data_IF_949302216958
#
_entry.id   IF_949302216958
#
_cell.length_a   1.000
_cell.length_b   1.000
_cell.length_c   1.000
_cell.angle_alpha   90.00
_cell.angle_beta   90.00
_cell.angle_gamma   90.00
#
_symmetry.space_group_name_H-M   'P 1'
#
loop_
_entity.id
_entity.type
_entity.pdbx_description
1 polymer ?
#
# COMPACT_ATOMS: atom_id res chain seq x y z
N UNK A 1 -16.85 4.20 -10.80
CA UNK A 1 -16.70 3.85 -12.35
C UNK A 1 -15.18 3.09 -12.06
N UNK A 2 -14.39 2.42 -13.05
CA UNK A 2 -12.45 2.17 -12.44
C UNK A 2 -12.02 3.04 -13.04
N UNK A 3 -10.93 3.45 -12.83
CA UNK A 3 -10.24 4.31 -13.75
C UNK A 3 -8.77 3.53 -14.06
N UNK A 4 -8.42 2.82 -13.31
CA UNK A 4 -7.62 1.92 -13.99
C UNK A 4 -5.92 2.82 -14.47
N UNK A 5 -5.45 3.80 -14.25
CA UNK A 5 -4.94 4.80 -14.33
C UNK A 5 -4.75 5.72 -15.43
N UNK A 6 -5.99 5.63 -15.65
CA UNK A 6 -6.36 6.50 -16.56
C UNK A 6 -7.50 7.82 -16.71
N UNK A 7 -7.74 8.58 -17.54
CA UNK A 7 -8.60 9.36 -17.40
C UNK A 7 -9.84 8.56 -17.52
N UNK A 8 -11.51 9.29 -17.00
CA UNK A 8 -12.41 7.76 -17.57
C UNK A 8 -13.81 9.04 -17.45
N UNK A 9 -14.37 9.34 -19.02
CA UNK A 9 -15.29 9.99 -18.56
C UNK A 9 -16.41 9.62 -17.87
N UNK A 10 -17.64 10.56 -17.28
CA UNK A 10 -18.56 9.87 -16.78
C UNK A 10 -19.89 10.80 -16.47
N UNK A 11 -20.60 10.23 -17.84
CA UNK A 11 -21.85 11.17 -18.19
C UNK A 11 -23.03 10.80 -17.25
N UNK A 12 -23.63 12.31 -16.41
CA UNK A 12 -23.95 12.20 -15.29
C UNK A 12 -24.92 13.64 -15.84
N UNK A 13 -26.34 13.85 -15.24
CA UNK A 13 -27.02 15.08 -15.32
C UNK A 13 -26.18 16.27 -15.10
N UNK A 14 -26.65 17.56 -15.23
CA UNK A 14 -26.35 18.58 -14.14
C UNK A 14 -26.68 18.68 -12.71
N UNK A 15 -25.87 18.97 -12.21
CA UNK A 15 -26.39 19.28 -10.64
C UNK A 15 -25.01 18.93 -9.80
N UNK A 16 -24.81 19.15 -8.17
CA UNK A 16 -24.35 19.44 -7.50
C UNK A 16 -23.71 17.34 -7.08
N UNK A 17 -22.64 17.50 -6.60
CA UNK A 17 -22.38 15.94 -6.39
C UNK A 17 -20.80 16.17 -5.34
N UNK A 18 -20.77 15.45 -4.52
CA UNK A 18 -19.89 14.74 -3.79
C UNK A 18 -18.88 13.66 -4.37
N UNK A 19 -17.92 13.83 -4.79
CA UNK A 19 -16.58 12.84 -5.33
C UNK A 19 -15.98 12.33 -4.41
N UNK A 20 -16.10 10.65 -4.25
CA UNK A 20 -15.09 9.86 -3.57
C UNK A 20 -14.35 9.40 -4.22
N UNK A 21 -12.73 9.68 -4.40
CA UNK A 21 -11.92 8.69 -5.38
C UNK A 21 -11.10 8.15 -3.95
N UNK A 22 -11.24 6.29 -4.46
CA UNK A 22 -10.28 5.41 -4.08
C UNK A 22 -8.86 4.59 -4.67
N UNK A 23 -7.94 4.74 -3.68
CA UNK A 23 -6.73 4.38 -4.50
C UNK A 23 -6.96 2.85 -3.78
N UNK A 24 -7.45 1.76 -4.89
CA UNK A 24 -7.44 0.58 -4.89
C UNK A 24 -5.94 -0.47 -4.75
N UNK A 25 -4.69 0.33 -4.91
CA UNK A 25 -3.15 0.04 -5.27
C UNK A 25 -2.66 0.55 -4.27
N UNK A 26 -2.69 1.38 -3.46
CA UNK A 26 -1.64 1.97 -2.30
C UNK A 26 -2.35 1.49 -0.90
N UNK A 27 -1.83 1.14 -0.33
CA UNK A 27 -2.09 0.41 1.56
C UNK A 27 -1.80 1.54 2.16
N UNK A 28 -2.65 1.94 3.32
CA UNK A 28 -2.38 2.65 4.13
C UNK A 28 -3.33 3.33 4.63
N UNK A 29 -3.41 4.49 5.14
CA UNK A 29 -4.79 5.11 5.85
C UNK A 29 -5.30 5.97 4.94
N UNK A 30 -4.36 6.71 4.16
CA UNK A 30 -5.06 8.26 2.93
C UNK A 30 -5.22 7.54 1.81
N UNK A 31 -5.99 6.02 1.54
CA UNK A 31 -6.47 5.59 0.72
C UNK A 31 -7.46 6.16 -0.04
N UNK A 32 -8.65 7.26 0.47
CA UNK A 32 -9.71 7.86 0.07
C UNK A 32 -9.26 9.28 0.13
N UNK A 33 -10.19 9.76 -1.12
CA UNK A 33 -9.69 11.21 -1.02
C UNK A 33 -11.23 11.73 -1.29
N UNK A 34 -12.20 12.69 -0.85
CA UNK A 34 -13.36 13.36 -0.65
C UNK A 34 -13.23 14.84 -1.53
N UNK A 35 -14.11 15.18 -2.54
CA UNK A 35 -14.32 16.20 -2.99
C UNK A 35 -15.81 16.74 -2.70
N UNK A 36 -16.47 17.86 -1.87
CA UNK A 36 -17.20 18.16 -2.10
C UNK A 36 -18.08 19.35 -3.03
N UNK A 37 -19.35 19.30 -2.91
CA UNK A 37 -19.97 20.24 -3.67
C UNK A 37 -19.13 20.67 -5.08
N UNK A 38 -19.52 19.50 -5.93
CA UNK A 38 -18.22 20.28 -7.67
C UNK A 38 -19.91 20.27 -8.25
N UNK A 39 -19.85 21.46 -9.31
CA UNK A 39 -20.52 21.69 -10.05
C UNK A 39 -20.26 20.75 -11.16
N UNK A 40 -21.28 20.12 -11.98
CA UNK A 40 -21.53 19.74 -13.15
C UNK A 40 -22.72 20.39 -14.30
N UNK A 41 -22.37 21.40 -15.42
CA UNK A 41 -22.92 21.77 -15.43
C UNK A 41 -23.26 21.56 -17.02
N UNK A 42 -24.51 21.99 -17.97
CA UNK A 42 -24.91 20.92 -19.04
C UNK A 42 -23.65 21.44 -20.34
N UNK A 43 -23.64 20.35 -21.00
CA UNK A 43 -23.02 20.53 -22.39
C UNK A 43 -21.01 20.72 -21.64
N UNK A 44 -20.94 20.62 -20.87
CA UNK A 44 -19.36 21.08 -19.83
C UNK A 44 -19.13 19.84 -19.15
N UNK A 45 -17.52 19.50 -19.47
CA UNK A 45 -16.62 18.72 -18.44
C UNK A 45 -16.13 19.27 -17.66
N UNK A 46 -16.21 18.46 -16.11
CA UNK A 46 -15.66 18.75 -14.87
C UNK A 46 -14.61 18.14 -14.82
N UNK A 47 -13.34 18.29 -15.14
CA UNK A 47 -12.24 17.60 -14.96
C UNK A 47 -11.36 17.75 -13.33
N UNK A 48 -11.62 16.41 -12.71
CA UNK A 48 -11.40 15.86 -11.30
C UNK A 48 -9.75 15.53 -11.45
N UNK A 49 -9.20 15.83 -10.26
CA UNK A 49 -7.66 14.86 -10.37
C UNK A 49 -7.50 14.55 -8.99
N UNK A 50 -6.57 13.84 -8.53
CA UNK A 50 -5.91 13.24 -6.97
C UNK A 50 -5.05 12.95 -7.26
N UNK A 51 -3.57 12.92 -6.63
CA UNK A 51 -2.60 12.32 -6.67
C UNK A 51 -2.63 11.70 -5.50
N UNK A 52 -2.45 10.54 -5.27
CA UNK A 52 -2.35 9.90 -4.11
C UNK A 52 -0.71 9.97 -3.50
N UNK A 53 -0.32 10.22 -3.08
CA UNK A 53 1.43 9.58 -2.61
C UNK A 53 1.37 8.52 -1.92
N UNK A 54 2.46 7.86 -2.37
CA UNK A 54 3.13 6.46 -1.95
C UNK A 54 4.57 6.21 -1.98
N UNK A 55 5.10 5.26 -1.78
CA UNK A 55 6.94 4.79 -1.57
C UNK A 55 6.54 3.44 -1.47
N UNK A 56 7.61 2.93 -2.01
CA UNK A 56 7.42 1.27 -1.78
C UNK A 56 8.66 0.68 -0.66
N UNK A 57 7.78 0.13 0.16
CA UNK A 57 8.44 -0.81 0.97
C UNK A 57 8.71 -2.60 0.31
N UNK A 58 10.22 -3.13 0.46
CA UNK A 58 10.52 -4.29 -0.03
C UNK A 58 11.03 -4.76 1.44
N UNK A 59 10.22 -6.19 1.63
CA UNK A 59 10.49 -6.95 2.56
C UNK A 59 10.89 -8.18 2.55
N UNK A 60 12.14 -9.01 2.53
CA UNK A 60 12.83 -9.85 2.69
C UNK A 60 12.76 -10.80 3.66
N UNK A 61 13.05 -12.00 3.73
CA UNK A 61 13.20 -12.76 5.24
C UNK A 61 14.19 -14.11 4.46
N UNK A 62 15.40 -14.54 4.57
CA UNK A 62 16.46 -15.74 4.64
C UNK A 62 17.26 -15.84 5.73
N UNK A 63 17.84 -17.38 5.38
CA UNK A 63 18.41 -17.68 6.57
C UNK A 63 20.03 -17.33 6.29
N UNK A 64 20.97 -17.24 7.47
CA UNK A 64 21.97 -17.08 7.02
C UNK A 64 22.95 -17.51 6.02
N UNK A 65 22.55 -18.64 5.80
CA UNK A 65 23.03 -19.01 4.40
C UNK A 65 22.26 -19.05 3.36
N UNK A 66 21.42 -17.80 3.10
CA UNK A 66 20.57 -17.44 1.81
C UNK A 66 19.61 -18.22 1.80
N UNK A 67 18.86 -19.11 2.35
CA UNK A 67 17.74 -20.08 1.88
C UNK A 67 16.55 -18.86 2.01
N UNK A 68 15.75 -18.60 0.94
CA UNK A 68 14.24 -17.89 1.32
C UNK A 68 13.43 -18.51 2.29
N UNK A 69 12.85 -17.48 3.12
CA UNK A 69 11.73 -18.34 3.86
C UNK A 69 10.47 -17.77 4.00
N UNK A 70 9.68 -18.63 3.66
CA UNK A 70 7.98 -18.54 3.98
C UNK A 70 7.58 -17.43 5.08
N UNK A 71 7.08 -16.61 5.34
CA UNK A 71 6.60 -15.53 6.88
C UNK A 71 6.03 -14.68 5.97
N UNK A 72 4.77 -14.40 7.16
CA UNK A 72 3.57 -13.46 7.00
C UNK A 72 4.36 -12.28 7.37
N UNK A 73 4.16 -11.16 6.56
CA UNK A 73 4.84 -9.30 7.05
C UNK A 73 3.43 -8.56 7.37
N UNK A 74 3.48 -8.20 8.02
CA UNK A 74 2.07 -6.89 8.86
C UNK A 74 2.20 -5.86 8.99
N UNK A 75 2.15 -4.46 7.99
CA UNK A 75 2.33 -3.24 8.37
C UNK A 75 1.16 -2.67 8.84
N UNK A 76 2.10 -1.85 10.51
CA UNK A 76 0.84 -1.63 11.01
C UNK A 76 1.23 0.24 11.24
N UNK A 77 0.20 0.54 10.90
CA UNK A 77 0.70 2.33 11.17
C UNK A 77 1.00 2.78 12.36
N UNK A 78 1.85 3.56 12.44
CA UNK A 78 2.59 4.14 13.83
C UNK A 78 1.62 4.87 14.69
N UNK A 79 0.48 5.57 14.28
CA UNK A 79 0.04 6.70 14.82
C UNK A 79 -1.09 5.53 15.72
N UNK A 80 -1.61 5.33 14.17
CA UNK A 80 -2.72 4.85 14.59
C UNK A 80 -2.95 3.56 14.78
N UNK A 81 -2.11 2.18 15.04
CA UNK A 81 -1.92 1.09 15.13
C UNK A 81 -2.90 0.14 14.43
N UNK A 82 -3.45 1.17 13.07
CA UNK A 82 -4.17 0.13 12.41
C UNK A 82 -3.15 -0.72 11.48
N UNK A 83 -3.49 -2.08 11.53
CA UNK A 83 -3.00 -2.54 10.01
C UNK A 83 -3.49 -2.44 8.52
N UNK A 84 -2.63 -1.99 8.51
CA UNK A 84 -3.11 -1.31 6.71
C UNK A 84 -2.36 -2.35 5.61
N UNK A 85 -1.43 -3.10 5.73
CA UNK A 85 -0.93 -4.36 4.59
C UNK A 85 -0.72 -5.66 5.28
N UNK A 86 -0.90 -6.69 4.57
CA UNK A 86 -0.57 -8.06 4.87
C UNK A 86 0.12 -9.18 4.01
N UNK A 87 1.47 -9.40 4.03
CA UNK A 87 1.62 -10.47 2.47
C UNK A 87 2.11 -11.25 3.08
N UNK A 88 2.71 -12.27 2.45
CA UNK A 88 3.30 -13.13 2.39
C UNK A 88 4.93 -13.27 2.00
N UNK A 89 6.03 -13.39 1.96
CA UNK A 89 7.19 -13.52 1.53
C UNK A 89 6.84 -15.16 0.93
N UNK A 90 8.10 -15.80 0.14
CA UNK A 90 7.49 -17.79 0.00
C UNK A 90 9.58 -17.67 -0.29
N UNK A 91 9.94 -18.85 -0.79
CA UNK A 91 10.53 -19.69 -0.59
C UNK A 91 11.44 -19.26 -2.47
N UNK A 92 10.86 -18.49 -2.62
CA UNK A 92 11.01 -17.61 -4.05
C UNK A 92 11.53 -16.32 -4.52
N UNK A 93 12.45 -16.18 -5.40
CA UNK A 93 12.89 -14.63 -5.33
C UNK A 93 12.16 -13.61 -6.08
N UNK A 94 10.47 -14.50 -6.84
CA UNK A 94 10.00 -13.69 -7.50
C UNK A 94 8.94 -13.38 -6.53
N UNK A 95 9.02 -13.66 -5.03
CA UNK A 95 8.00 -13.36 -3.92
C UNK A 95 8.90 -13.19 -2.17
N UNK A 96 9.94 -12.84 -2.52
CA UNK A 96 11.02 -12.41 -1.37
C UNK A 96 11.85 -11.96 -2.05
N UNK A 97 12.44 -10.48 -1.96
CA UNK A 97 11.29 -9.39 -1.26
C UNK A 97 9.97 -9.14 -1.64
N UNK A 98 9.33 -9.16 -0.54
CA UNK A 98 7.50 -8.71 -1.03
C UNK A 98 7.81 -7.56 -1.21
N UNK A 99 6.85 -7.15 -2.26
CA UNK A 99 6.69 -5.56 -2.65
C UNK A 99 5.33 -5.12 -1.98
N UNK A 100 5.63 -3.62 -0.96
CA UNK A 100 4.24 -3.20 -0.64
C UNK A 100 4.26 -1.81 -0.91
N UNK A 101 3.30 -1.24 -1.85
CA UNK A 101 2.91 0.32 -2.31
C UNK A 101 2.69 0.70 -1.21
N UNK A 102 2.43 1.92 -0.16
CA UNK A 102 1.78 2.09 0.49
C UNK A 102 1.89 3.76 0.42
N UNK A 103 1.32 4.41 1.58
CA UNK A 103 1.17 5.92 1.39
C UNK A 103 2.33 6.06 2.77
N UNK A 104 2.96 7.44 2.31
CA UNK A 104 4.41 8.04 2.75
C UNK A 104 3.66 7.82 4.35
N UNK A 105 4.64 7.25 5.61
CA UNK A 105 4.49 7.62 6.77
C UNK A 105 5.25 6.59 7.42
N UNK A 106 5.29 6.34 8.48
CA UNK A 106 5.86 5.54 9.57
C UNK A 106 5.31 4.24 9.94
N UNK A 107 5.96 2.96 9.89
CA UNK A 107 5.17 1.65 10.37
C UNK A 107 5.66 0.92 10.93
N UNK A 108 5.27 0.17 11.80
CA UNK A 108 5.61 -1.12 12.71
C UNK A 108 5.40 -2.42 12.02
N UNK A 109 6.45 -3.09 11.55
CA UNK A 109 6.34 -4.33 10.68
C UNK A 109 6.54 -5.61 11.41
N UNK A 110 5.62 -6.22 11.52
CA UNK A 110 5.60 -7.32 11.73
C UNK A 110 6.16 -8.51 11.30
N UNK A 111 7.19 -9.57 11.39
CA UNK A 111 7.24 -10.90 10.33
C UNK A 111 7.27 -11.80 11.15
N UNK A 112 6.70 -12.65 10.72
CA UNK A 112 6.51 -14.06 11.25
C UNK A 112 6.72 -15.21 10.31
N UNK A 113 8.04 -15.82 10.51
CA UNK A 113 8.24 -17.01 10.26
C UNK A 113 7.30 -18.19 10.34
N UNK A 114 7.01 -19.21 9.01
CA UNK A 114 6.06 -20.50 9.02
C UNK A 114 6.51 -21.46 8.12
N UNK A 115 6.12 -22.34 8.65
CA UNK A 115 6.25 -23.95 7.94
C UNK A 115 7.64 -24.58 8.59
N UNK A 116 8.88 -24.79 7.69
CA UNK A 116 9.75 -25.36 8.89
C UNK A 116 10.98 -24.13 9.52
N UNK A 117 10.65 -23.47 9.43
CA UNK A 117 11.38 -22.41 10.21
C UNK A 117 10.58 -21.11 10.97
N UNK A 118 9.28 -22.45 11.32
CA UNK A 118 8.50 -21.38 12.39
C UNK A 118 8.66 -20.84 13.54
N UNK A 119 8.15 -20.46 14.56
CA UNK A 119 8.62 -20.11 15.89
C UNK A 119 9.37 -18.56 15.89
N UNK A 120 9.59 -18.24 14.93
CA UNK A 120 10.11 -16.54 14.90
C UNK A 120 9.72 -15.72 14.55
N UNK A 121 9.38 -14.58 15.43
CA UNK A 121 8.77 -13.53 15.00
C UNK A 121 9.97 -12.26 14.88
N UNK A 122 9.85 -10.96 14.22
CA UNK A 122 10.81 -9.97 14.72
C UNK A 122 9.56 -8.81 14.33
N UNK A 123 9.80 -7.78 15.26
CA UNK A 123 8.91 -6.53 15.22
C UNK A 123 10.01 -5.42 15.20
N UNK A 124 10.07 -4.56 14.00
CA UNK A 124 10.81 -3.36 13.58
C UNK A 124 10.29 -2.53 13.04
N UNK A 125 10.81 -0.65 12.99
CA UNK A 125 10.02 0.58 12.60
C UNK A 125 10.92 1.00 11.00
N UNK A 126 10.00 1.22 9.94
CA UNK A 126 10.50 1.66 8.78
C UNK A 126 9.78 2.86 8.54
N UNK A 127 10.16 3.46 7.52
CA UNK A 127 9.79 5.06 7.31
C UNK A 127 10.12 4.96 5.75
N UNK A 128 8.61 5.02 5.08
CA UNK A 128 8.09 5.00 3.96
C UNK A 128 7.97 6.62 3.48
N UNK A 129 8.66 7.13 2.02
CA UNK A 129 8.40 8.54 1.85
C UNK A 129 7.98 7.93 0.05
N UNK A 130 7.40 9.54 -0.02
CA UNK A 130 6.95 9.58 -1.16
C UNK A 130 8.52 9.27 -2.25
N UNK A 131 7.87 8.32 -3.45
CA UNK A 131 8.57 8.22 -4.50
C UNK A 131 9.42 7.30 -4.16
N UNK A 132 10.26 7.45 -2.70
CA UNK A 132 10.99 6.16 -2.55
C UNK A 132 11.10 4.64 -1.99
N UNK A 133 12.34 4.00 -2.36
CA UNK A 133 11.57 2.54 -2.00
C UNK A 133 13.12 2.08 -0.76
N UNK A 134 12.25 1.91 0.34
CA UNK A 134 13.39 1.14 1.49
C UNK A 134 13.08 -0.54 1.32
N UNK A 135 14.23 -0.52 1.46
CA UNK A 135 13.99 -2.58 1.49
C UNK A 135 15.04 -2.56 2.55
N UNK A 136 14.14 -3.96 3.27
CA UNK A 136 14.67 -4.28 4.32
C UNK A 136 14.73 -5.84 4.37
N UNK A 137 15.83 -6.68 4.74
CA UNK A 137 16.21 -8.04 4.21
C UNK A 137 16.68 -8.87 5.88
N UNK A 138 15.50 -9.35 6.44
CA UNK A 138 15.64 -10.03 7.41
C UNK A 138 16.80 -11.38 7.08
N UNK A 139 17.73 -11.46 8.20
CA UNK A 139 18.18 -12.81 8.56
C UNK A 139 17.63 -13.37 9.61
N UNK A 140 18.00 -14.83 9.39
CA UNK A 140 17.16 -15.81 10.59
C UNK A 140 18.65 -16.77 10.37
#
# INVERSE_FOLDING_TARGET
>A
VRTYGRAQDLEINPGMYDVLIQALKIEGIETNFKIENIEVKANETSTIRYNFKSGIALIGVKTSGGELIDSTVNFFEKTTGKNVAAARTYTSDTSNPKSFILNPGTYDVKVVTLGEHSGHSETFSIIVKEGETVEKQILY
#
